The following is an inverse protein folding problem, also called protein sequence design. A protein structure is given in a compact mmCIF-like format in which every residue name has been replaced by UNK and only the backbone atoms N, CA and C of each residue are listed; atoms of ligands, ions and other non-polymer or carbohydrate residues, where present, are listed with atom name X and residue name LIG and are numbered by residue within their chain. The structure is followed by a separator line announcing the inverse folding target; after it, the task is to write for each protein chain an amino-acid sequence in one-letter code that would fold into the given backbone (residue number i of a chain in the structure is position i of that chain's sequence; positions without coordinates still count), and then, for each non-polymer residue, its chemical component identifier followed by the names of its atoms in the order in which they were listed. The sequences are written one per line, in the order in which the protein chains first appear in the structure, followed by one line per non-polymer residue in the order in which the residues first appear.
data_IF_931061669342
#
_entry.id   IF_931061669342
#
_cell.length_a   1.000
_cell.length_b   1.000
_cell.length_c   1.000
_cell.angle_alpha   90.00
_cell.angle_beta   90.00
_cell.angle_gamma   90.00
#
_symmetry.space_group_name_H-M   'P 1'
#
loop_
_entity.id
_entity.type
_entity.pdbx_description
1 polymer ?
#
# COMPACT_ATOMS: atom_id res chain seq x y z
N UNK A 1 62.45 -28.18 -31.60
CA UNK A 1 61.08 -27.37 -32.23
C UNK A 1 60.34 -27.51 -30.93
N UNK A 2 60.56 -26.08 -30.91
CA UNK A 2 59.29 -26.10 -29.99
C UNK A 2 58.00 -25.95 -29.42
N UNK A 3 57.42 -26.62 -28.24
CA UNK A 3 56.30 -26.70 -27.80
C UNK A 3 56.06 -25.56 -27.03
N UNK A 4 55.19 -24.89 -27.65
CA UNK A 4 54.43 -23.78 -26.56
C UNK A 4 53.50 -24.21 -25.81
N UNK A 5 53.56 -23.38 -24.18
CA UNK A 5 52.06 -24.09 -23.57
C UNK A 5 51.25 -23.14 -23.80
N UNK A 6 50.16 -22.96 -23.95
CA UNK A 6 49.21 -22.11 -23.99
C UNK A 6 48.72 -22.06 -22.44
N UNK A 7 48.86 -21.33 -21.66
CA UNK A 7 48.02 -21.44 -20.32
C UNK A 7 46.82 -20.65 -20.76
N UNK A 8 45.96 -21.82 -20.11
CA UNK A 8 44.25 -21.21 -20.47
C UNK A 8 44.01 -20.68 -18.98
N UNK A 9 44.05 -19.56 -18.73
CA UNK A 9 43.17 -19.18 -17.64
C UNK A 9 42.15 -19.66 -17.07
N UNK A 10 41.78 -19.94 -15.98
CA UNK A 10 40.56 -20.71 -15.35
C UNK A 10 39.72 -19.29 -15.50
N UNK A 11 38.40 -19.61 -15.60
CA UNK A 11 37.21 -18.53 -14.92
C UNK A 11 37.70 -18.13 -13.40
N UNK A 12 37.44 -17.31 -12.93
CA UNK A 12 37.22 -16.77 -11.82
C UNK A 12 36.15 -17.33 -10.88
N UNK A 13 36.02 -18.11 -10.39
CA UNK A 13 34.80 -18.53 -9.72
C UNK A 13 34.31 -17.18 -9.34
N UNK A 14 32.83 -17.00 -10.09
CA UNK A 14 31.43 -15.55 -9.31
C UNK A 14 30.80 -16.38 -8.24
N UNK A 15 31.42 -15.95 -7.46
CA UNK A 15 30.29 -15.80 -5.75
C UNK A 15 29.10 -15.03 -6.00
N UNK A 16 28.21 -15.35 -6.76
CA UNK A 16 27.06 -14.61 -7.16
C UNK A 16 26.17 -14.95 -5.53
N UNK A 17 26.04 -14.91 -4.49
CA UNK A 17 25.67 -15.35 -3.41
C UNK A 17 24.31 -14.47 -3.85
N UNK A 18 23.54 -14.16 -4.41
CA UNK A 18 22.02 -14.11 -4.67
C UNK A 18 21.31 -14.48 -3.54
N UNK A 19 20.67 -13.44 -2.65
CA UNK A 19 19.91 -13.52 -1.47
C UNK A 19 18.33 -14.49 -2.60
N UNK A 20 18.42 -15.52 -1.85
CA UNK A 20 17.16 -16.52 -1.85
C UNK A 20 15.62 -15.32 -2.06
N UNK A 21 15.31 -15.52 -3.35
CA UNK A 21 14.34 -15.23 -3.91
C UNK A 21 12.87 -14.58 -3.03
N UNK A 22 12.94 -15.55 -2.22
CA UNK A 22 12.21 -15.53 -0.79
C UNK A 22 12.23 -14.54 0.36
N UNK A 23 13.64 -14.13 0.20
CA UNK A 23 14.07 -12.91 1.47
C UNK A 23 13.51 -11.57 0.34
N UNK A 24 13.98 -11.36 -0.50
CA UNK A 24 13.87 -10.32 -1.37
C UNK A 24 12.31 -9.77 -1.41
N UNK A 25 11.27 -10.95 -1.56
CA UNK A 25 9.76 -10.72 -1.30
C UNK A 25 9.31 -10.79 -0.02
N UNK A 26 9.62 -11.20 1.02
CA UNK A 26 9.69 -11.12 2.66
C UNK A 26 10.02 -9.52 2.90
N UNK A 27 11.19 -9.13 2.33
CA UNK A 27 11.83 -7.45 2.62
C UNK A 27 10.74 -6.74 1.93
N UNK A 28 10.33 -6.36 0.51
CA UNK A 28 9.07 -5.92 0.04
C UNK A 28 8.04 -5.62 1.18
N UNK A 29 7.43 -6.75 1.34
CA UNK A 29 6.26 -6.51 1.95
C UNK A 29 6.48 -6.31 3.33
N UNK A 30 7.41 -6.14 3.78
CA UNK A 30 8.13 -5.44 5.67
C UNK A 30 8.04 -3.68 5.08
N UNK A 31 8.91 -3.52 4.05
CA UNK A 31 9.23 -2.23 3.66
C UNK A 31 8.23 -1.43 3.63
N UNK A 32 7.24 -2.24 2.93
CA UNK A 32 6.00 -1.73 1.95
C UNK A 32 5.13 -1.30 3.41
N UNK A 33 4.87 -2.05 4.33
CA UNK A 33 4.66 -2.28 5.91
C UNK A 33 4.75 -1.35 6.43
N UNK A 34 5.83 -1.17 6.73
CA UNK A 34 6.96 0.17 7.58
C UNK A 34 6.14 1.86 6.83
N UNK A 35 6.52 1.50 5.67
CA UNK A 35 6.22 2.94 4.86
C UNK A 35 4.77 3.41 4.91
N UNK A 36 3.87 2.26 4.92
CA UNK A 36 2.17 2.36 5.27
C UNK A 36 2.00 2.82 6.99
N UNK A 37 2.60 2.54 7.84
CA UNK A 37 2.66 2.52 9.29
C UNK A 37 3.10 4.28 9.48
N UNK A 38 4.45 4.65 8.55
CA UNK A 38 4.96 5.88 9.38
C UNK A 38 4.11 7.08 8.82
N UNK A 39 3.38 7.30 7.19
CA UNK A 39 2.34 8.59 6.84
C UNK A 39 1.17 7.99 6.45
N UNK A 40 0.62 7.53 7.22
CA UNK A 40 -0.59 7.35 7.38
C UNK A 40 -1.10 6.45 6.42
N UNK A 41 -2.11 5.73 6.40
CA UNK A 41 -2.62 5.20 5.22
C UNK A 41 -3.88 5.96 4.26
N UNK A 42 -3.47 5.93 3.39
CA UNK A 42 -4.70 6.53 2.12
C UNK A 42 -4.80 6.28 0.84
N UNK A 43 -6.01 6.59 0.66
CA UNK A 43 -6.46 5.97 -1.24
C UNK A 43 -7.24 7.04 -1.78
N UNK A 44 -8.20 6.23 -2.36
CA UNK A 44 -9.56 6.98 -2.88
C UNK A 44 -10.46 6.26 -3.27
N UNK A 45 -11.67 6.02 -2.74
CA UNK A 45 -12.98 5.74 -3.28
C UNK A 45 -13.98 6.38 -4.16
N UNK A 46 -14.87 5.87 -4.56
CA UNK A 46 -15.57 6.49 -5.66
C UNK A 46 -16.89 6.19 -5.23
N UNK A 47 -17.86 7.04 -5.08
CA UNK A 47 -19.33 7.36 -4.10
C UNK A 47 -20.10 6.12 -5.21
N UNK A 48 -20.80 5.43 -4.71
CA UNK A 48 -21.62 4.46 -5.69
C UNK A 48 -23.30 5.21 -4.57
N UNK A 49 -24.68 5.91 -5.62
CA UNK A 49 -25.39 6.50 -4.68
C UNK A 49 -25.18 6.69 -3.20
N UNK A 50 -24.61 8.06 -3.32
CA UNK A 50 -23.43 8.88 -2.29
C UNK A 50 -22.97 8.10 -0.85
N UNK A 51 -22.91 6.92 -0.91
CA UNK A 51 -22.22 6.05 -0.06
C UNK A 51 -21.09 4.93 -0.64
N UNK A 52 -19.86 4.67 -0.09
CA UNK A 52 -19.15 3.69 -0.15
C UNK A 52 -18.30 3.69 0.80
N UNK A 53 -18.36 1.30 0.86
CA UNK A 53 -17.38 0.92 1.98
C UNK A 53 -16.13 1.35 1.75
N UNK A 54 -15.02 1.33 2.40
CA UNK A 54 -13.26 1.27 2.15
C UNK A 54 -12.92 0.17 3.47
N UNK A 55 -12.34 -0.65 3.15
CA UNK A 55 -11.59 -1.70 3.29
C UNK A 55 -10.01 -1.19 4.08
N UNK A 56 -9.50 -1.72 4.97
CA UNK A 56 -8.31 -1.38 5.66
C UNK A 56 -7.69 -2.38 5.58
N UNK A 57 -6.83 -2.73 4.84
CA UNK A 57 -5.27 -3.92 5.33
C UNK A 57 -4.10 -3.37 5.08
N UNK A 58 -3.39 -3.63 6.17
CA UNK A 58 -3.74 -4.15 7.25
C UNK A 58 -5.06 -4.24 8.07
N UNK A 59 -5.68 -4.53 8.89
CA UNK A 59 -6.43 -3.85 9.92
C UNK A 59 -5.59 -2.94 10.88
N UNK A 60 -6.52 -1.87 11.27
CA UNK A 60 -6.29 -0.97 12.87
C UNK A 60 -6.41 -2.17 13.97
N UNK A 61 -5.36 -1.84 14.56
CA UNK A 61 -5.68 -1.99 15.65
C UNK A 61 -6.81 -1.85 17.18
N UNK A 62 -7.22 -0.82 16.84
CA UNK A 62 -9.03 -0.56 17.01
C UNK A 62 -9.31 0.18 16.42
N UNK A 63 -11.17 1.03 16.95
CA UNK A 63 -11.58 1.83 15.93
C UNK A 63 -11.50 3.49 16.70
N UNK A 64 -10.48 3.42 17.02
CA UNK A 64 -10.52 5.08 17.76
C UNK A 64 -9.22 5.94 16.58
N UNK A 65 -9.11 5.58 15.32
CA UNK A 65 -8.13 6.18 14.33
C UNK A 65 -9.07 7.44 13.96
N UNK A 66 -8.25 8.09 13.32
CA UNK A 66 -9.40 9.46 12.18
C UNK A 66 -9.09 9.18 10.84
N UNK A 67 -10.00 9.69 10.32
CA UNK A 67 -10.52 9.77 8.35
C UNK A 67 -10.84 11.27 8.35
N UNK A 68 -9.66 11.97 7.61
CA UNK A 68 -9.75 12.88 6.52
C UNK A 68 -10.45 12.45 5.38
N UNK A 69 -11.16 13.12 4.55
CA UNK A 69 -11.77 12.92 3.34
C UNK A 69 -11.56 14.28 2.56
N UNK A 70 -11.42 14.12 1.49
CA UNK A 70 -11.41 15.14 0.33
C UNK A 70 -12.14 14.80 -0.77
N UNK A 71 -12.55 15.85 -1.44
CA UNK A 71 -13.24 15.62 -2.66
C UNK A 71 -13.00 17.15 -3.49
N UNK A 72 -13.18 17.06 -5.10
CA UNK A 72 -13.03 17.65 -5.86
C UNK A 72 -14.66 18.41 -6.17
N UNK A 73 -15.92 17.98 -5.84
CA UNK A 73 -17.15 18.41 -5.68
C UNK A 73 -17.56 19.06 -4.04
N UNK A 74 -18.44 19.94 -4.21
CA UNK A 74 -19.37 20.87 -3.04
C UNK A 74 -19.82 20.33 -2.84
N UNK A 75 -19.69 18.90 -1.81
CA UNK A 75 -20.65 18.10 -0.99
C UNK A 75 -19.65 17.70 0.09
N UNK A 76 -20.82 17.81 1.99
CA UNK A 76 -20.59 17.02 2.82
C UNK A 76 -20.40 16.22 2.60
N UNK A 77 -18.87 15.63 3.15
CA UNK A 77 -18.47 13.98 3.46
C UNK A 77 -18.59 14.35 5.16
N UNK A 78 -19.07 12.73 5.15
CA UNK A 78 -18.72 12.33 6.53
C UNK A 78 -18.75 10.50 6.71
N UNK A 79 -17.95 10.39 8.13
CA UNK A 79 -17.57 8.66 8.00
C UNK A 79 -18.98 8.23 8.67
N UNK A 80 -19.03 6.80 8.66
CA UNK A 80 -19.82 6.30 9.33
C UNK A 80 -19.16 4.83 9.80
N UNK A 81 -19.84 4.12 10.51
CA UNK A 81 -19.42 2.49 10.59
C UNK A 81 -18.11 1.79 10.77
N UNK A 82 -17.37 2.52 11.85
CA UNK A 82 -15.56 2.18 11.83
C UNK A 82 -15.60 1.02 12.51
N UNK A 83 -14.98 0.26 12.21
CA UNK A 83 -14.46 -0.74 12.66
C UNK A 83 -12.79 -0.80 12.62
N UNK A 84 -11.80 -1.83 13.22
CA UNK A 84 -10.98 -2.37 12.66
C UNK A 84 -10.27 -2.29 11.25
N UNK A 85 -11.37 -3.06 10.31
CA UNK A 85 -11.37 -3.25 9.17
C UNK A 85 -11.58 -2.43 8.30
N UNK A 86 -12.25 -1.25 8.51
CA UNK A 86 -12.86 -0.12 7.76
C UNK A 86 -13.60 0.98 8.15
N UNK A 87 -13.98 1.60 7.26
CA UNK A 87 -15.36 2.53 7.62
C UNK A 87 -15.65 2.71 6.22
N UNK A 88 -17.34 3.44 6.34
CA UNK A 88 -18.31 4.14 5.44
C UNK A 88 -18.21 5.46 5.26
N UNK A 89 -17.70 5.89 3.87
CA UNK A 89 -17.76 7.12 3.85
C UNK A 89 -19.44 7.54 2.76
N UNK A 90 -20.05 8.59 3.30
CA UNK A 90 -21.19 8.81 2.96
C UNK A 90 -21.32 10.67 2.92
N UNK A 91 -22.17 10.76 1.77
CA UNK A 91 -22.21 12.37 1.14
C UNK A 91 -23.54 12.64 1.19
N UNK A 92 -23.76 14.25 1.92
CA UNK A 92 -24.93 14.98 1.53
C UNK A 92 -25.67 14.86 0.76
N UNK A 93 -25.02 14.26 -0.83
CA UNK A 93 -26.06 13.87 -1.79
C UNK A 93 -26.29 12.91 -2.09
N UNK A 94 -27.19 11.87 -1.78
CA UNK A 94 -27.59 10.94 -1.91
C UNK A 94 -27.99 10.01 -3.36
N UNK A 95 -27.33 10.86 -4.36
CA UNK A 95 -26.84 10.38 -5.50
C UNK A 95 -25.20 10.35 -5.97
N UNK A 96 -24.73 10.87 -5.07
CA UNK A 96 -23.06 11.38 -5.28
C UNK A 96 -22.44 10.18 -5.73
N UNK A 97 -21.88 10.19 -7.15
CA UNK A 97 -20.89 9.40 -7.64
C UNK A 97 -18.92 10.11 -7.68
N UNK A 98 -18.75 11.00 -6.91
CA UNK A 98 -17.38 11.69 -6.45
C UNK A 98 -17.08 10.81 -6.03
N UNK A 99 -15.47 11.09 -6.68
CA UNK A 99 -14.20 10.44 -6.03
C UNK A 99 -14.08 11.22 -4.92
N UNK A 100 -13.26 10.56 -4.00
CA UNK A 100 -13.29 10.75 -2.60
C UNK A 100 -11.53 10.39 -2.12
N UNK A 101 -11.02 11.28 -1.75
CA UNK A 101 -9.49 10.77 -1.15
C UNK A 101 -9.59 10.60 0.30
N UNK A 102 -9.08 9.40 0.75
CA UNK A 102 -8.46 9.37 2.25
C UNK A 102 -7.45 9.24 2.66
N UNK A 103 -7.37 10.08 3.96
CA UNK A 103 -6.35 9.57 5.18
C UNK A 103 -6.92 9.16 6.25
N UNK A 104 -6.36 7.83 6.53
CA UNK A 104 -5.73 7.57 8.22
C UNK A 104 -4.76 7.96 9.20
N UNK A 105 -5.32 8.67 9.97
CA UNK A 105 -4.66 8.52 11.35
C UNK A 105 -4.16 8.11 11.95
N UNK A 106 -3.68 8.46 13.03
CA UNK A 106 -3.47 7.81 14.79
C UNK A 106 -2.80 9.72 15.22
#
# INVERSE_FOLDING_TARGET
MNEYINYIRAPRPVLEESLPTYVEDELDKVEKALTFNLTGRKGAATLSSGTVAVSLYPEEPDDTYEVFLSTGVNETLYVTSKTTSGFTINSSNGSSTADVAWLVVR
#
